data_IF_313468370182
#
_entry.id   IF_313468370182
#
_cell.length_a   1.000
_cell.length_b   1.000
_cell.length_c   1.000
_cell.angle_alpha   90.00
_cell.angle_beta   90.00
_cell.angle_gamma   90.00
#
_symmetry.space_group_name_H-M   'P 1'
#
loop_
_entity.id
_entity.type
_entity.pdbx_description
1 polymer ?
#
# COMPACT_ATOMS: atom_id res chain seq x y z
N UNK A 1 -13.18 12.86 5.04
CA UNK A 1 -13.84 13.12 6.39
C UNK A 1 -12.71 13.51 6.78
N UNK A 2 -11.35 13.30 7.14
CA UNK A 2 -10.46 13.75 7.66
C UNK A 2 -9.72 15.14 7.18
N UNK A 3 -9.84 15.25 5.90
CA UNK A 3 -9.31 16.39 5.44
C UNK A 3 -10.19 17.35 5.50
N UNK A 4 -11.58 17.53 5.32
CA UNK A 4 -12.39 18.53 5.81
C UNK A 4 -12.02 18.96 7.70
N UNK A 5 -12.27 18.40 8.01
CA UNK A 5 -11.59 18.65 8.99
C UNK A 5 -10.06 19.52 9.81
N UNK A 6 -9.51 19.73 8.44
CA UNK A 6 -8.22 20.14 8.53
C UNK A 6 -6.94 19.22 8.44
N UNK A 7 -7.10 17.87 8.04
CA UNK A 7 -5.87 17.28 8.00
C UNK A 7 -5.38 17.04 6.64
N UNK A 8 -4.29 16.90 6.69
CA UNK A 8 -2.98 17.72 5.79
C UNK A 8 -1.84 16.75 5.13
N UNK A 9 -1.96 16.01 6.24
CA UNK A 9 -0.64 14.89 6.13
C UNK A 9 -1.69 13.58 6.83
N UNK A 10 -1.47 12.37 6.01
CA UNK A 10 -2.11 11.16 6.01
C UNK A 10 -1.34 9.89 5.92
N UNK A 11 -1.12 9.43 6.82
CA UNK A 11 -0.27 7.76 6.97
C UNK A 11 -0.95 6.72 6.95
N UNK A 12 -1.53 5.66 5.94
CA UNK A 12 -1.95 4.89 6.18
C UNK A 12 -1.57 3.45 6.75
N UNK A 13 -1.80 2.26 7.47
CA UNK A 13 -1.31 0.93 7.23
C UNK A 13 -2.17 0.27 7.10
N UNK A 14 -1.79 -0.80 6.18
CA UNK A 14 -3.16 -1.88 6.13
C UNK A 14 -2.29 -3.32 5.97
N UNK A 15 -2.77 -4.55 5.76
CA UNK A 15 -2.15 -5.95 5.04
C UNK A 15 -2.44 -5.95 2.91
N UNK A 16 -1.44 -6.63 2.89
CA UNK A 16 -1.33 -6.80 1.53
C UNK A 16 -0.86 -8.46 1.22
N UNK A 17 -1.85 -8.92 0.15
CA UNK A 17 -1.12 -10.31 -0.55
C UNK A 17 -0.21 -9.97 -1.36
N UNK A 18 0.53 -10.56 -1.27
CA UNK A 18 2.57 -10.15 -2.57
C UNK A 18 2.11 -11.63 -3.44
N UNK A 19 2.37 -10.79 -4.34
CA UNK A 19 2.14 -11.47 -5.60
C UNK A 19 3.69 -12.22 -6.22
N UNK A 20 4.67 -11.89 -5.70
CA UNK A 20 6.55 -12.30 -5.28
C UNK A 20 6.86 -12.72 -4.15
N UNK A 21 7.64 -13.94 -4.60
CA UNK A 21 8.48 -14.21 -3.41
C UNK A 21 9.00 -12.93 -2.48
N UNK A 22 8.62 -12.67 -1.46
CA UNK A 22 9.60 -11.35 -0.89
C UNK A 22 9.74 -11.86 0.68
N UNK A 23 10.46 -11.41 0.91
CA UNK A 23 11.53 -11.46 2.57
C UNK A 23 10.52 -11.24 3.58
N UNK A 24 10.59 -12.22 4.50
CA UNK A 24 9.53 -11.87 6.05
C UNK A 24 9.88 -10.84 6.55
N UNK A 25 9.14 -10.23 7.28
CA UNK A 25 9.36 -9.35 8.43
C UNK A 25 9.78 -8.16 7.69
N UNK A 26 9.58 -7.68 6.26
CA UNK A 26 9.61 -6.27 5.83
C UNK A 26 8.47 -5.94 5.64
N UNK A 27 8.59 -4.71 5.87
CA UNK A 27 7.60 -3.96 5.40
C UNK A 27 7.42 -3.07 4.25
N UNK A 28 6.56 -3.11 3.64
CA UNK A 28 6.46 -2.63 1.80
C UNK A 28 5.80 -1.22 1.73
N UNK A 29 6.80 -0.32 0.91
CA UNK A 29 6.31 1.21 0.96
C UNK A 29 6.00 1.08 -0.27
N UNK A 30 4.32 1.53 -0.85
CA UNK A 30 4.19 2.01 -1.99
C UNK A 30 4.49 3.33 -2.95
N UNK A 31 5.44 3.09 -3.97
CA UNK A 31 5.81 3.93 -4.67
C UNK A 31 4.64 4.74 -5.76
N UNK A 32 4.48 3.60 -6.28
CA UNK A 32 2.72 4.03 -7.09
C UNK A 32 1.79 2.83 -6.73
N UNK A 33 0.65 3.09 -7.44
CA UNK A 33 -0.75 1.96 -7.06
C UNK A 33 -1.09 1.98 -8.36
N UNK A 34 -1.17 0.75 -9.16
CA UNK A 34 -1.76 0.41 -10.15
C UNK A 34 -3.74 0.70 -10.06
N UNK A 35 -4.44 1.35 -10.74
CA UNK A 35 -5.58 1.57 -10.43
C UNK A 35 -6.44 0.78 -10.90
N UNK A 36 -7.30 -0.26 -10.43
CA UNK A 36 -8.08 -1.54 -10.92
C UNK A 36 -9.50 -1.64 -9.79
N UNK A 37 -9.79 -0.36 -9.48
CA UNK A 37 -10.68 -0.18 -8.62
C UNK A 37 -11.66 1.35 -9.28
N UNK A 38 -12.82 1.28 -8.85
CA UNK A 38 -14.10 2.49 -9.50
C UNK A 38 -13.63 3.54 -8.64
N UNK A 39 -13.65 3.71 -7.61
CA UNK A 39 -13.25 4.95 -6.55
C UNK A 39 -12.56 6.56 -6.96
N UNK A 40 -11.31 5.41 -7.24
CA UNK A 40 -10.27 6.81 -7.63
C UNK A 40 -10.65 7.55 -8.96
N UNK A 41 -11.59 6.93 -9.39
CA UNK A 41 -11.52 7.92 -11.03
C UNK A 41 -12.93 8.75 -10.97
N UNK A 42 -13.40 8.70 -9.61
CA UNK A 42 -14.52 10.24 -8.99
C UNK A 42 -13.44 11.17 -8.72
N UNK A 43 -11.81 11.03 -8.55
CA UNK A 43 -11.48 12.52 -7.82
C UNK A 43 -10.24 12.62 -9.06
N UNK A 44 -9.80 11.98 -9.84
CA UNK A 44 -8.49 11.99 -10.83
C UNK A 44 -8.73 11.47 -11.94
N UNK A 45 -8.50 12.22 -13.51
CA UNK A 45 -8.92 11.81 -14.65
C UNK A 45 -7.71 10.07 -14.63
N UNK A 46 -8.69 9.56 -15.55
CA UNK A 46 -8.29 8.20 -15.90
C UNK A 46 -6.83 8.02 -16.45
N UNK A 47 -6.14 7.45 -15.51
CA UNK A 47 -4.67 6.31 -15.69
C UNK A 47 -4.52 5.41 -15.31
N UNK A 48 -3.43 4.63 -15.89
CA UNK A 48 -3.09 3.32 -15.72
C UNK A 48 -2.70 3.20 -13.80
N UNK A 49 -1.68 4.14 -13.56
CA UNK A 49 -1.35 4.29 -12.26
C UNK A 49 -1.38 5.75 -11.64
N UNK A 50 -1.20 5.79 -10.40
CA UNK A 50 -1.14 6.80 -9.44
C UNK A 50 0.31 7.01 -8.28
N UNK A 51 0.85 7.08 -8.74
CA UNK A 51 2.28 7.98 -7.84
C UNK A 51 2.04 8.30 -6.63
N UNK A 52 2.38 8.11 -5.07
CA UNK A 52 2.24 8.04 -4.03
C UNK A 52 2.59 9.59 -4.13
N UNK A 53 2.41 10.41 -2.66
CA UNK A 53 3.39 11.36 -2.27
C UNK A 53 5.12 11.68 -2.15
N UNK A 54 6.01 11.84 -2.43
CA UNK A 54 7.25 11.15 -2.14
C UNK A 54 7.51 11.93 -0.86
N UNK A 55 7.47 13.33 -0.53
CA UNK A 55 7.67 13.83 0.35
C UNK A 55 7.15 12.87 1.67
N UNK A 56 5.70 12.31 1.46
CA UNK A 56 5.51 11.49 2.79
C UNK A 56 5.98 9.81 2.79
N UNK A 57 6.52 9.65 1.14
CA UNK A 57 7.21 8.17 1.35
C UNK A 57 8.89 8.45 1.96
N UNK A 58 9.56 9.72 1.27
CA UNK A 58 11.01 9.97 1.88
C UNK A 58 10.70 9.80 3.42
N UNK A 59 10.02 10.47 4.46
CA UNK A 59 9.85 10.80 5.81
C UNK A 59 9.25 9.22 6.48
N UNK A 60 8.11 7.84 5.88
CA UNK A 60 8.43 6.90 6.15
C UNK A 60 9.46 6.37 5.93
N UNK A 61 10.23 6.35 4.63
CA UNK A 61 11.66 4.90 4.65
C UNK A 61 12.61 5.64 5.73
N UNK A 62 12.63 7.03 6.04
CA UNK A 62 13.90 7.67 6.69
C UNK A 62 13.42 7.02 7.88
N UNK A 63 12.32 6.82 8.65
CA UNK A 63 12.11 6.42 9.78
C UNK A 63 12.59 5.28 10.13
N UNK A 64 11.81 4.16 8.77
CA UNK A 64 12.26 3.09 8.99
C UNK A 64 13.87 2.45 9.33
N UNK A 65 14.75 3.17 8.09
CA UNK A 65 16.33 3.61 8.28
C UNK A 65 16.72 3.73 10.06
N UNK A 66 16.11 4.71 10.47
CA UNK A 66 16.92 5.01 11.56
C UNK A 66 16.05 4.34 12.73
N UNK A 67 15.17 3.38 12.65
CA UNK A 67 15.19 2.24 13.64
C UNK A 67 15.52 0.89 12.97
N UNK A 68 16.29 1.19 11.85
CA UNK A 68 16.81 -0.54 11.89
C UNK A 68 15.71 -1.22 11.66
N UNK A 69 14.87 -0.77 10.82
CA UNK A 69 13.12 -1.78 10.75
C UNK A 69 13.80 -1.89 8.98
N UNK A 70 13.80 -3.18 8.57
CA UNK A 70 13.94 -3.66 7.12
C UNK A 70 12.58 -2.99 6.46
N UNK A 71 12.45 -2.73 5.12
CA UNK A 71 11.23 -2.41 3.85
C UNK A 71 12.09 -2.62 2.82
N UNK A 72 11.01 -2.61 2.11
CA UNK A 72 11.13 -2.53 0.39
C UNK A 72 9.69 -1.63 -0.14
N UNK A 73 10.82 -0.79 -1.32
CA UNK A 73 9.45 -0.20 -1.78
C UNK A 73 8.81 -1.15 -2.37
N UNK A 74 7.75 -0.75 -3.08
CA UNK A 74 7.02 -1.64 -4.20
C UNK A 74 5.38 -0.95 -5.16
N UNK A 75 5.52 -1.92 -5.87
CA UNK A 75 4.18 -1.78 -6.82
C UNK A 75 2.95 -1.91 -6.27
N UNK A 76 2.01 -1.44 -5.97
CA UNK A 76 0.98 -2.19 -5.32
C UNK A 76 -0.21 -2.27 -6.57
N UNK A 77 -0.77 -3.70 -6.61
CA UNK A 77 -1.93 -3.51 -7.19
C UNK A 77 -3.91 -3.39 -6.20
N UNK A 78 -3.92 -1.94 -6.36
CA UNK A 78 -5.84 -1.59 -6.08
C UNK A 78 -7.08 -2.20 -6.65
N UNK A 79 -7.04 -3.44 -6.46
CA UNK A 79 -8.31 -3.95 -6.34
C UNK A 79 -9.48 -4.13 -5.69
N UNK A 80 -11.08 -3.86 -6.41
CA UNK A 80 -12.23 -3.85 -5.37
C UNK A 80 -12.69 -5.21 -5.91
N UNK A 81 -12.37 -5.78 -6.74
CA UNK A 81 -12.66 -7.36 -6.98
C UNK A 81 -11.85 -8.32 -6.22
N UNK A 82 -11.80 -8.49 -4.79
CA UNK A 82 -10.89 -9.54 -3.85
C UNK A 82 -11.31 -10.85 -4.62
N UNK A 83 -11.95 -11.33 -5.16
CA UNK A 83 -12.73 -12.88 -5.61
C UNK A 83 -12.24 -12.88 -6.92
N UNK A 84 -11.53 -11.83 -7.68
CA UNK A 84 -10.93 -12.07 -8.90
C UNK A 84 -9.37 -12.20 -8.80
N UNK A 85 -8.82 -12.10 -8.15
CA UNK A 85 -7.60 -12.10 -7.86
C UNK A 85 -7.10 -13.82 -8.42
N UNK A 86 -7.75 -14.30 -9.72
CA UNK A 86 -7.54 -15.29 -10.21
C UNK A 86 -5.61 -15.47 -10.21
N UNK A 87 -5.35 -16.97 -10.94
CA UNK A 87 -3.90 -16.86 -10.72
C UNK A 87 -3.34 -16.06 -12.58
N UNK A 88 -3.99 -16.02 -13.54
CA UNK A 88 -3.95 -15.56 -14.80
C UNK A 88 -3.83 -13.77 -14.62
N UNK A 89 -4.45 -12.76 -13.87
CA UNK A 89 -4.61 -11.81 -12.89
C UNK A 89 -3.47 -11.46 -12.21
N UNK A 90 -3.02 -12.83 -11.26
CA UNK A 90 -1.83 -12.39 -10.31
C UNK A 90 -0.47 -11.84 -11.40
N UNK A 91 -0.38 -13.21 -12.55
CA UNK A 91 0.72 -13.35 -13.73
C UNK A 91 0.47 -11.99 -14.36
N UNK A 92 -0.56 -11.62 -14.48
CA UNK A 92 -0.65 -10.68 -15.65
C UNK A 92 -0.66 -9.17 -14.98
N UNK A 93 -0.80 -9.07 -13.34
CA UNK A 93 -0.43 -7.66 -12.82
C UNK A 93 1.37 -7.64 -12.21
N UNK A 94 1.51 -9.38 -11.81
CA UNK A 94 2.85 -9.21 -11.91
C UNK A 94 4.06 -8.27 -12.70
N UNK A 95 3.33 -9.13 -14.45
CA UNK A 95 3.68 -8.44 -15.74
C UNK A 95 4.05 -7.10 -15.82
N UNK A 96 2.68 -6.35 -15.08
CA UNK A 96 2.78 -4.80 -15.29
C UNK A 96 3.69 -4.61 -14.06
N UNK A 97 4.21 -4.96 -13.23
CA UNK A 97 5.74 -5.00 -12.16
C UNK A 97 4.29 -4.79 -10.78
N UNK A 98 3.80 -5.03 -10.66
CA UNK A 98 2.93 -4.98 -9.14
C UNK A 98 3.70 -6.42 -8.57
N UNK A 99 4.00 -5.83 -7.20
CA UNK A 99 4.76 -6.99 -6.09
C UNK A 99 3.56 -7.17 -5.38
N UNK A 100 2.66 -6.35 -4.83
CA UNK A 100 1.84 -6.67 -3.54
C UNK A 100 0.18 -6.16 -4.57
N UNK A 101 -0.60 -6.84 -3.69
CA UNK A 101 -2.43 -6.53 -4.14
C UNK A 101 -3.03 -6.14 -2.18
N UNK A 102 -3.94 -4.85 -2.72
CA UNK A 102 -4.43 -4.37 -1.73
C UNK A 102 -5.95 -3.67 -2.25
N UNK A 103 -6.66 -3.19 -1.18
CA UNK A 103 -7.91 -2.97 -1.73
C UNK A 103 -7.95 -0.97 -1.75
N UNK A 104 -7.19 -0.07 -1.15
CA UNK A 104 -7.36 1.26 -0.79
C UNK A 104 -6.36 2.15 -1.27
N UNK A 105 -5.04 2.09 -1.43
CA UNK A 105 -3.82 2.83 -2.07
C UNK A 105 -4.46 4.10 -2.94
N UNK A 106 -5.22 3.34 -4.12
CA UNK A 106 -5.20 4.44 -5.25
C UNK A 106 -6.00 5.20 -5.01
N UNK A 107 -7.41 4.41 -4.46
CA UNK A 107 -9.00 5.52 -4.15
C UNK A 107 -8.14 6.64 -3.02
N UNK A 108 -8.02 5.88 -1.90
CA UNK A 108 -6.75 7.30 -0.88
C UNK A 108 -6.18 8.12 -1.49
N UNK A 109 -4.98 7.43 -2.39
CA UNK A 109 -4.03 8.66 -2.89
C UNK A 109 -4.81 9.77 -3.42
N UNK A 110 -5.89 9.38 -4.69
CA UNK A 110 -6.57 10.04 -5.39
C UNK A 110 -7.84 11.04 -4.59
N UNK A 111 -7.70 10.36 -3.63
CA UNK A 111 -8.79 11.27 -3.03
C UNK A 111 -8.08 12.40 -2.32
N UNK A 112 -7.09 12.22 -1.51
CA UNK A 112 -6.29 12.91 -1.04
C UNK A 112 -5.57 14.30 -1.81
N UNK A 113 -4.81 13.59 -3.01
CA UNK A 113 -4.27 14.73 -4.45
C UNK A 113 -5.40 15.30 -4.76
N UNK A 114 -7.00 14.99 -4.60
CA UNK A 114 -7.77 16.00 -5.55
C UNK A 114 -7.78 17.05 -4.41
N UNK A 115 -7.96 16.82 -2.77
CA UNK A 115 -8.31 17.54 -1.54
C UNK A 115 -7.30 18.51 -1.44
N UNK A 116 -5.91 18.41 -1.94
CA UNK A 116 -4.68 18.96 -1.58
C UNK A 116 -4.11 18.59 -0.07
N UNK A 117 -4.44 17.08 0.24
CA UNK A 117 -3.56 16.49 1.17
C UNK A 117 -2.38 15.50 0.58
N UNK A 118 -1.66 15.41 1.51
CA UNK A 118 -0.30 14.13 1.05
C UNK A 118 -1.00 12.80 1.76
N UNK A 119 -0.62 11.63 1.34
CA UNK A 119 -0.69 10.66 1.75
C UNK A 119 0.19 9.58 1.37
N UNK A 120 0.64 9.02 2.18
CA UNK A 120 1.58 7.51 2.20
C UNK A 120 1.30 6.31 2.95
N UNK A 121 1.42 5.32 2.22
CA UNK A 121 0.99 4.11 3.20
C UNK A 121 2.35 3.11 3.29
N UNK A 122 2.19 2.20 4.75
CA UNK A 122 3.03 1.09 5.10
C UNK A 122 1.87 -0.16 5.04
N UNK A 123 2.24 -1.22 4.58
CA UNK A 123 1.70 -1.94 3.82
C UNK A 123 2.76 -3.53 4.86
N UNK A 124 2.17 -4.52 5.39
CA UNK A 124 2.53 -5.37 6.09
C UNK A 124 1.63 -6.95 5.14
N UNK A 125 2.71 -7.80 5.12
CA UNK A 125 1.96 -9.44 4.57
C UNK A 125 1.24 -9.45 5.38
N UNK A 126 0.03 -10.48 4.92
CA UNK A 126 -1.18 -10.85 5.58
C UNK A 126 -1.36 -12.28 5.11
N UNK A 127 -0.82 -12.21 3.48
CA UNK A 127 -1.15 -13.36 2.53
C UNK A 127 -0.01 -13.65 1.91
N UNK A 128 0.60 -14.81 1.20
CA UNK A 128 1.17 -15.12 -0.57
C UNK A 128 0.38 -15.39 -1.26
N UNK A 129 -0.46 -14.82 -2.62
CA UNK A 129 -0.37 -14.77 -3.42
C UNK A 129 0.57 -15.43 -5.02
N UNK A 130 1.67 -15.63 -4.28
CA UNK A 130 2.88 -16.16 -5.74
C UNK A 130 2.43 -17.44 -5.97
N UNK A 131 2.09 -18.57 -4.91
CA UNK A 131 1.44 -19.66 -5.30
C UNK A 131 0.06 -20.02 -5.37
N UNK A 132 -1.24 -19.65 -6.09
CA UNK A 132 -2.43 -19.44 -5.50
C UNK A 132 -3.09 -20.77 -4.98
N UNK A 133 -2.62 -21.97 -5.48
CA UNK A 133 -2.90 -23.25 -5.14
C UNK A 133 -2.41 -23.67 -3.68
N UNK A 134 -1.15 -23.01 -3.24
CA UNK A 134 -0.97 -22.87 -2.27
C UNK A 134 -0.88 -21.65 -1.21
N UNK A 135 -1.52 -21.49 -0.70
CA UNK A 135 -2.32 -20.22 -0.08
C UNK A 135 -2.07 -20.18 1.16
N UNK A 136 -1.24 -19.01 1.83
CA UNK A 136 -0.75 -19.35 2.87
C UNK A 136 -0.66 -17.94 4.10
N UNK A 137 -1.83 -18.46 4.64
CA UNK A 137 -2.91 -17.23 5.79
C UNK A 137 -1.96 -16.67 6.66
N UNK A 138 -0.72 -17.49 6.36
CA UNK A 138 0.27 -16.37 7.87
C UNK A 138 -0.30 -15.89 8.94
N UNK A 139 -1.17 -15.85 9.64
CA UNK A 139 -2.11 -15.08 10.62
C UNK A 139 -2.66 -13.61 9.90
N UNK A 140 -2.82 -13.82 9.36
CA UNK A 140 -3.12 -12.48 8.55
C UNK A 140 -2.45 -11.17 9.08
N UNK A 141 -1.53 -11.18 9.25
CA UNK A 141 -0.70 -10.04 9.43
C UNK A 141 -0.73 -9.45 10.61
N UNK A 142 -1.46 -10.10 11.69
CA UNK A 142 -2.07 -9.69 13.04
C UNK A 142 -0.56 -9.49 13.90
N UNK A 143 0.37 -10.30 13.85
CA UNK A 143 2.39 -9.58 14.62
C UNK A 143 2.09 -7.86 13.91
N UNK A 144 2.24 -7.93 12.75
CA UNK A 144 2.92 -6.59 12.51
C UNK A 144 1.76 -5.49 12.67
N UNK A 145 0.61 -5.92 12.96
CA UNK A 145 -0.64 -4.92 12.55
C UNK A 145 -0.39 -3.08 13.79
N UNK A 146 -0.19 -4.02 15.00
CA UNK A 146 0.64 -3.20 16.01
C UNK A 146 1.88 -2.39 16.02
N UNK A 147 3.09 -2.94 15.08
CA UNK A 147 4.71 -2.51 15.03
C UNK A 147 4.14 -1.10 13.54
N UNK A 148 3.31 -1.66 12.82
CA UNK A 148 2.90 -0.65 11.81
C UNK A 148 1.98 0.60 12.05
N UNK A 149 1.20 0.32 13.42
CA UNK A 149 0.96 1.75 13.54
C UNK A 149 1.52 2.50 14.10
N UNK A 150 2.65 1.61 15.30
CA UNK A 150 3.65 2.26 15.73
C UNK A 150 4.56 2.95 15.09
N UNK A 151 4.68 2.76 13.53
CA UNK A 151 5.37 3.09 12.87
C UNK A 151 4.73 4.75 12.08
N UNK A 152 3.70 4.51 11.77
CA UNK A 152 3.04 5.13 11.28
C UNK A 152 3.00 6.68 12.19
N UNK A 153 2.30 6.71 13.57
CA UNK A 153 2.22 7.55 14.72
C UNK A 153 3.89 8.24 14.48
N UNK A 154 5.16 6.90 14.74
CA UNK A 154 6.63 7.78 14.51
C UNK A 154 7.06 8.49 13.40
N UNK A 155 6.18 8.27 12.19
CA UNK A 155 6.20 9.36 11.16
C UNK A 155 6.10 10.74 11.32
N UNK A 156 4.55 10.74 11.70
CA UNK A 156 3.71 11.47 12.04
C UNK A 156 4.54 13.09 12.77
N UNK A 157 4.96 12.46 13.65
CA UNK A 157 5.94 13.13 14.48
C UNK A 157 6.91 14.03 13.77
N UNK A 158 7.42 13.35 13.12
CA UNK A 158 8.65 14.09 12.04
C UNK A 158 8.38 14.67 10.80
N UNK A 159 7.28 14.76 10.60
CA UNK A 159 6.13 15.59 9.18
C UNK A 159 5.98 17.15 9.38
#
# INVERSE_FOLDING_TARGET
FLISCGCRKIISTGSCGVLTDLAENEFLIPVKALRDEGTSYHYLPASRYIELNKNIRDAIEHTLLVQDIPFRECVTWTTDGFFRETQDMVRYRGAEGCTTVEMECAALAACARKRGASFGQILYKADSLANVLKHNERDWGKSSLRKALELCIAVLQTI
#
